data_IF_999248673911
#
_entry.id   IF_999248673911
#
_cell.length_a   1.000
_cell.length_b   1.000
_cell.length_c   1.000
_cell.angle_alpha   90.00
_cell.angle_beta   90.00
_cell.angle_gamma   90.00
#
_symmetry.space_group_name_H-M   'P 1'
#
loop_
_entity.id
_entity.type
_entity.pdbx_description
1 polymer ?
#
# COMPACT_ATOMS: atom_id res chain seq x y z
N UNK A 1 11.05 -23.79 -2.07
CA UNK A 1 12.54 -22.76 -2.39
C UNK A 1 11.82 -21.30 -2.04
N UNK A 2 10.38 -21.03 -2.72
CA UNK A 2 9.70 -19.49 -2.26
C UNK A 2 10.04 -19.26 -0.49
N UNK A 3 10.10 -20.66 0.39
CA UNK A 3 9.87 -19.87 1.47
C UNK A 3 11.06 -19.49 2.06
N UNK A 4 12.54 -20.37 1.69
CA UNK A 4 13.49 -20.64 2.00
C UNK A 4 14.27 -18.94 1.81
N UNK A 5 14.11 -18.80 0.65
CA UNK A 5 14.03 -17.19 -0.61
C UNK A 5 13.94 -15.93 0.71
N UNK A 6 12.55 -16.42 1.01
CA UNK A 6 11.71 -15.04 2.14
C UNK A 6 12.19 -15.14 3.39
N UNK A 7 12.54 -16.24 4.02
CA UNK A 7 12.92 -16.61 5.24
C UNK A 7 14.43 -15.90 5.34
N UNK A 8 15.41 -16.52 4.31
CA UNK A 8 16.98 -16.16 4.07
C UNK A 8 17.03 -14.57 4.01
N UNK A 9 15.91 -13.98 2.84
CA UNK A 9 15.91 -12.60 2.93
C UNK A 9 15.58 -11.58 4.26
N UNK A 10 14.43 -12.33 5.08
CA UNK A 10 14.03 -11.47 6.36
C UNK A 10 15.39 -11.49 7.12
N UNK A 11 15.72 -12.88 7.72
CA UNK A 11 16.85 -13.37 8.43
C UNK A 11 18.19 -12.32 7.94
N UNK A 12 18.32 -12.07 6.48
CA UNK A 12 19.53 -11.43 6.92
C UNK A 12 19.11 -10.13 6.94
N UNK A 13 18.24 -9.69 6.45
CA UNK A 13 17.86 -7.96 6.64
C UNK A 13 17.79 -7.67 8.34
N UNK A 14 17.30 -8.92 9.23
CA UNK A 14 17.64 -8.75 10.40
C UNK A 14 18.99 -8.91 11.29
N UNK A 15 19.99 -9.56 10.41
CA UNK A 15 20.98 -9.98 10.92
C UNK A 15 21.87 -8.88 10.58
N UNK A 16 21.86 -7.58 9.45
CA UNK A 16 22.23 -6.64 9.00
C UNK A 16 21.60 -5.26 9.84
N UNK A 17 20.63 -5.57 10.45
CA UNK A 17 19.28 -4.62 11.24
C UNK A 17 20.58 -4.61 12.47
N UNK A 18 21.29 -5.55 13.25
CA UNK A 18 22.16 -5.87 14.36
C UNK A 18 23.57 -4.85 14.47
N UNK A 19 24.00 -4.40 13.19
CA UNK A 19 24.84 -3.03 12.63
C UNK A 19 24.09 -1.82 12.86
N UNK A 20 23.53 -2.39 11.72
CA UNK A 20 22.43 -0.90 11.63
C UNK A 20 20.72 -0.66 11.81
N UNK A 21 20.43 -0.53 13.22
CA UNK A 21 18.95 -0.82 13.65
C UNK A 21 18.23 0.07 12.71
N UNK A 22 17.72 0.57 11.88
CA UNK A 22 17.47 1.00 11.16
C UNK A 22 16.88 0.05 9.98
N UNK A 23 17.98 -0.50 9.74
CA UNK A 23 17.61 -1.97 8.95
C UNK A 23 16.26 -2.45 9.32
N UNK A 24 15.84 -3.11 10.71
CA UNK A 24 14.36 -3.36 11.29
C UNK A 24 13.41 -2.52 10.68
N UNK A 25 13.23 -1.40 11.03
CA UNK A 25 11.92 -0.23 10.62
C UNK A 25 11.65 -0.52 8.96
N UNK A 26 12.46 -0.50 8.31
CA UNK A 26 12.57 -1.34 6.51
C UNK A 26 11.80 -2.46 6.50
N UNK A 27 12.53 -3.44 7.25
CA UNK A 27 12.06 -5.05 7.26
C UNK A 27 10.86 -5.47 7.77
N UNK A 28 10.38 -4.13 8.41
CA UNK A 28 8.87 -3.95 9.26
C UNK A 28 7.92 -3.56 8.37
N UNK A 29 8.24 -2.39 7.42
CA UNK A 29 7.47 -1.45 6.39
C UNK A 29 7.37 -2.90 5.16
N UNK A 30 8.11 -3.75 4.85
CA UNK A 30 8.47 -4.64 4.08
C UNK A 30 7.42 -6.09 4.18
N UNK A 31 7.54 -6.31 5.42
CA UNK A 31 6.80 -7.18 6.09
C UNK A 31 4.80 -6.97 6.11
N UNK A 32 4.94 -5.67 6.80
CA UNK A 32 3.41 -4.75 6.83
C UNK A 32 2.59 -4.60 4.88
N UNK A 33 3.57 -4.47 4.24
CA UNK A 33 3.23 -4.55 2.86
C UNK A 33 3.16 -5.79 2.09
N UNK A 34 3.97 -6.50 2.59
CA UNK A 34 4.24 -7.85 1.45
C UNK A 34 3.68 -9.00 2.74
N UNK A 35 3.03 -8.69 3.46
CA UNK A 35 2.63 -9.84 4.13
C UNK A 35 3.12 -11.37 4.05
N UNK A 36 4.40 -11.61 4.06
CA UNK A 36 5.04 -12.51 3.83
C UNK A 36 4.38 -13.58 4.43
N UNK A 37 3.93 -13.89 5.92
CA UNK A 37 3.46 -14.82 6.50
C UNK A 37 2.01 -15.21 5.84
N UNK A 38 1.48 -14.62 5.16
CA UNK A 38 0.36 -14.89 4.45
C UNK A 38 0.61 -15.52 2.97
N UNK A 39 1.80 -15.40 2.98
CA UNK A 39 2.38 -15.95 1.48
C UNK A 39 2.92 -17.44 1.94
N UNK A 40 3.56 -17.55 2.93
CA UNK A 40 4.29 -18.80 3.24
C UNK A 40 3.56 -19.83 3.72
N UNK A 41 3.99 -21.35 2.92
CA UNK A 41 2.85 -22.09 3.58
C UNK A 41 3.30 -23.01 5.32
N UNK A 42 4.75 -22.57 5.85
CA UNK A 42 4.47 -23.45 7.19
C UNK A 42 5.72 -22.88 7.97
N UNK A 43 6.61 -21.97 7.55
CA UNK A 43 8.04 -21.29 8.35
C UNK A 43 7.61 -19.68 9.07
N UNK A 44 7.30 -19.44 7.87
CA UNK A 44 6.95 -18.02 8.47
C UNK A 44 5.30 -17.53 8.84
N UNK A 45 4.62 -18.67 8.78
CA UNK A 45 2.75 -18.75 9.27
C UNK A 45 3.37 -18.81 10.65
N UNK A 46 3.66 -19.65 11.09
CA UNK A 46 3.73 -19.81 12.60
C UNK A 46 4.64 -18.84 13.72
N UNK A 47 5.34 -18.09 12.98
CA UNK A 47 5.94 -16.61 13.77
C UNK A 47 5.43 -15.57 13.55
N UNK A 48 5.24 -14.88 14.71
CA UNK A 48 4.59 -13.86 14.90
C UNK A 48 5.92 -12.67 14.08
N UNK A 49 6.04 -12.82 13.24
CA UNK A 49 7.27 -11.95 12.04
C UNK A 49 6.62 -10.61 12.50
N UNK A 50 5.26 -9.98 12.16
CA UNK A 50 5.68 -8.28 12.10
C UNK A 50 5.32 -8.12 13.73
N UNK A 51 5.49 -8.63 14.65
CA UNK A 51 5.04 -8.21 16.58
C UNK A 51 6.89 -8.09 16.42
N UNK A 52 7.69 -9.35 16.03
CA UNK A 52 9.19 -9.42 16.14
C UNK A 52 9.74 -8.29 15.50
N UNK A 53 9.86 -8.08 14.63
CA UNK A 53 10.28 -6.98 13.58
C UNK A 53 9.52 -5.37 14.08
N UNK A 54 8.83 -5.37 15.06
CA UNK A 54 8.25 -4.42 15.47
C UNK A 54 9.26 -4.04 16.95
N UNK A 55 8.90 -4.93 17.72
CA UNK A 55 9.93 -5.12 18.51
C UNK A 55 11.12 -4.32 18.55
N UNK A 56 12.18 -5.47 17.41
CA UNK A 56 13.03 -4.98 16.75
C UNK A 56 13.46 -3.53 15.93
N UNK A 57 12.46 -2.74 15.41
CA UNK A 57 12.52 -1.83 15.34
C UNK A 57 12.65 -0.61 16.24
N UNK A 58 11.61 -0.82 17.27
CA UNK A 58 10.98 0.00 18.32
C UNK A 58 12.18 0.04 19.11
N UNK A 59 12.69 -1.25 19.65
CA UNK A 59 13.87 -1.48 20.47
C UNK A 59 15.42 -1.03 19.96
N UNK A 60 15.28 -1.32 18.82
CA UNK A 60 16.67 -0.87 18.09
C UNK A 60 17.21 0.86 17.85
N UNK A 61 15.89 1.72 17.50
CA UNK A 61 15.44 2.73 17.89
C UNK A 61 15.75 3.43 19.02
N UNK A 62 14.95 2.94 20.41
CA UNK A 62 15.64 3.19 21.37
C UNK A 62 16.82 3.10 22.05
N UNK A 63 17.60 2.07 21.95
CA UNK A 63 19.10 1.64 22.26
C UNK A 63 19.69 2.24 21.71
N UNK A 64 20.03 2.25 20.33
CA UNK A 64 21.23 2.71 19.53
C UNK A 64 20.79 3.97 18.52
N UNK A 65 20.11 4.78 18.38
CA UNK A 65 19.12 5.77 17.45
C UNK A 65 19.40 6.78 18.64
N UNK A 66 20.09 8.48 17.93
CA UNK A 66 20.44 9.63 18.51
C UNK A 66 19.16 10.25 18.91
N UNK A 67 18.76 10.88 19.99
CA UNK A 67 17.01 11.31 20.26
C UNK A 67 17.41 12.51 19.93
N UNK A 68 18.32 13.64 19.95
CA UNK A 68 18.87 14.69 19.83
C UNK A 68 17.90 15.64 18.69
N UNK A 69 17.47 15.09 17.21
CA UNK A 69 16.06 15.52 16.59
C UNK A 69 14.83 15.55 16.87
N UNK A 70 14.62 14.85 17.72
CA UNK A 70 13.30 13.78 17.92
C UNK A 70 12.04 15.33 17.95
N UNK A 71 11.59 15.54 17.24
CA UNK A 71 10.87 16.93 17.37
C UNK A 71 9.43 16.38 17.06
N UNK A 72 9.09 16.60 18.34
CA UNK A 72 7.51 16.16 18.49
C UNK A 72 6.56 17.21 18.35
N UNK A 73 5.87 17.24 17.13
CA UNK A 73 5.26 18.37 16.31
C UNK A 73 3.51 17.81 16.54
N UNK A 74 2.88 19.09 16.48
CA UNK A 74 1.36 19.29 16.50
C UNK A 74 0.43 17.90 15.91
N UNK A 75 1.25 17.31 14.76
CA UNK A 75 0.75 16.52 13.50
C UNK A 75 0.64 14.43 14.61
N UNK A 76 2.09 14.85 15.20
CA UNK A 76 1.90 13.17 16.33
C UNK A 76 0.91 13.65 17.36
N UNK A 77 0.76 14.99 18.20
CA UNK A 77 -0.75 14.91 18.71
C UNK A 77 -1.55 14.52 18.34
N UNK A 78 -1.76 15.10 16.95
CA UNK A 78 -3.36 14.51 16.42
C UNK A 78 -3.26 13.27 16.39
N UNK A 79 -2.13 12.46 15.54
CA UNK A 79 -2.44 10.87 15.53
C UNK A 79 -2.33 10.10 16.66
N UNK A 80 -1.73 10.56 17.76
CA UNK A 80 -2.14 10.25 19.35
C UNK A 80 -3.59 10.52 19.75
N UNK A 81 -4.31 11.43 19.66
CA UNK A 81 -5.57 11.47 19.89
C UNK A 81 -6.68 11.00 19.03
N UNK A 82 -6.07 10.96 17.47
CA UNK A 82 -7.13 9.95 16.97
C UNK A 82 -6.72 8.32 17.76
N UNK A 83 -5.54 7.51 17.57
CA UNK A 83 -5.50 6.50 18.50
C UNK A 83 -6.29 6.81 19.60
N UNK A 84 -6.32 7.22 20.53
CA UNK A 84 -7.31 7.48 21.55
C UNK A 84 -8.58 7.53 21.33
N UNK A 85 -8.87 8.40 20.31
CA UNK A 85 -10.15 8.43 20.00
C UNK A 85 -10.81 7.02 19.72
N UNK A 86 -10.19 6.17 18.60
CA UNK A 86 -10.42 5.31 18.15
C UNK A 86 -10.45 4.50 19.38
N UNK A 87 -9.84 3.86 20.31
CA UNK A 87 -10.02 2.98 21.38
C UNK A 87 -10.88 3.54 22.17
N UNK A 88 -11.28 4.77 22.25
CA UNK A 88 -12.64 4.80 23.59
C UNK A 88 -13.61 4.74 22.42
N UNK A 89 -13.89 4.84 21.06
CA UNK A 89 -15.09 4.66 20.59
C UNK A 89 -14.99 2.61 19.81
N UNK A 90 -13.87 2.24 20.53
CA UNK A 90 -13.97 0.59 20.18
C UNK A 90 -14.44 -0.23 21.23
N UNK A 91 -14.17 0.69 22.92
CA UNK A 91 -14.67 0.46 24.07
C UNK A 91 -16.10 0.74 23.82
N UNK A 92 -17.27 1.30 23.43
CA UNK A 92 -18.14 2.07 23.14
C UNK A 92 -19.01 1.61 22.35
N UNK A 93 -18.78 0.34 21.72
CA UNK A 93 -19.10 -0.02 20.39
C UNK A 93 -20.32 -0.81 20.46
N UNK A 94 -21.39 -0.53 19.96
CA UNK A 94 -22.43 -1.42 19.56
C UNK A 94 -22.25 -3.30 19.15
N UNK A 95 -21.31 -3.11 18.17
CA UNK A 95 -20.68 -4.62 18.01
C UNK A 95 -19.52 -4.47 18.49
N UNK A 96 -19.28 -5.09 19.89
CA UNK A 96 -17.97 -5.16 20.57
C UNK A 96 -17.03 -6.03 19.86
N UNK A 97 -17.06 -7.66 19.02
CA UNK A 97 -16.63 -8.60 18.83
C UNK A 97 -16.15 -7.91 17.42
N UNK A 98 -16.94 -7.37 16.54
CA UNK A 98 -16.33 -6.31 14.85
C UNK A 98 -15.31 -5.62 15.43
N UNK A 99 -15.65 -4.99 16.47
CA UNK A 99 -15.15 -3.55 16.63
C UNK A 99 -13.84 -4.14 17.83
N UNK A 100 -13.54 -5.47 17.80
CA UNK A 100 -12.35 -5.51 18.77
C UNK A 100 -11.27 -6.40 17.45
N UNK A 101 -12.22 -7.29 16.29
CA UNK A 101 -11.63 -7.83 15.92
C UNK A 101 -10.54 -6.85 14.55
N UNK A 102 -11.26 -5.34 14.11
CA UNK A 102 -10.73 -4.49 13.57
C UNK A 102 -9.86 -3.68 14.54
N UNK A 103 -9.74 -3.45 15.76
CA UNK A 103 -9.11 -2.91 16.87
C UNK A 103 -8.05 -3.42 16.61
N UNK A 104 -7.59 -4.73 16.59
CA UNK A 104 -6.59 -5.95 16.91
C UNK A 104 -5.12 -5.65 15.81
N UNK A 105 -5.93 -4.76 14.64
CA UNK A 105 -4.24 -4.37 13.58
C UNK A 105 -4.46 -3.16 13.44
N UNK A 106 -5.75 -2.33 13.81
CA UNK A 106 -5.63 -0.34 13.36
C UNK A 106 -4.68 0.00 14.39
N UNK A 107 -4.98 -0.42 15.74
CA UNK A 107 -3.96 0.22 16.70
C UNK A 107 -2.66 -0.05 16.87
N UNK A 108 -1.88 -1.39 15.88
CA UNK A 108 -0.64 -1.56 15.51
C UNK A 108 0.05 -0.64 14.33
N UNK A 109 -0.82 -0.13 13.29
CA UNK A 109 -0.50 0.21 12.38
C UNK A 109 -0.49 1.60 12.96
N UNK A 110 -1.33 1.77 13.72
CA UNK A 110 -1.42 3.57 14.43
C UNK A 110 0.16 3.76 15.22
N UNK A 111 0.20 3.57 16.34
CA UNK A 111 1.31 2.99 17.14
C UNK A 111 2.45 2.81 15.63
N UNK A 112 2.88 2.40 14.80
CA UNK A 112 3.69 2.50 14.20
C UNK A 112 3.78 4.17 13.50
N UNK A 113 2.30 4.29 12.82
CA UNK A 113 2.90 5.18 12.03
C UNK A 113 3.13 6.87 12.55
N UNK A 114 2.71 6.49 14.07
CA UNK A 114 2.65 7.96 15.25
C UNK A 114 4.58 7.55 15.25
N UNK A 115 5.50 6.13 15.16
CA UNK A 115 6.53 6.09 15.77
C UNK A 115 7.58 6.29 14.36
N UNK A 116 6.88 6.09 12.90
CA UNK A 116 7.72 6.41 11.72
C UNK A 116 8.20 7.82 11.65
N UNK A 117 7.43 9.06 12.16
CA UNK A 117 8.25 9.80 11.54
C UNK A 117 9.77 10.71 12.93
N UNK A 118 9.21 9.56 13.87
CA UNK A 118 10.42 9.44 14.92
C UNK A 118 12.10 9.19 14.56
N UNK A 119 11.50 8.34 13.43
CA UNK A 119 12.87 7.40 12.88
C UNK A 119 13.19 8.07 11.42
N UNK A 120 12.56 9.08 10.92
CA UNK A 120 13.10 9.25 9.75
C UNK A 120 13.30 10.51 9.55
N UNK A 121 14.78 10.88 9.82
CA UNK A 121 15.06 12.33 10.25
C UNK A 121 16.27 12.30 9.40
N UNK A 122 16.84 11.48 8.35
CA UNK A 122 17.71 12.06 7.15
C UNK A 122 17.21 11.72 6.17
N UNK A 123 18.02 12.62 4.94
CA UNK A 123 17.40 12.36 3.47
C UNK A 123 17.15 10.80 3.31
N UNK A 124 18.70 10.58 3.51
CA UNK A 124 19.09 8.75 3.34
C UNK A 124 18.10 7.94 3.93
N UNK A 125 17.57 8.17 5.21
CA UNK A 125 16.30 7.54 5.81
C UNK A 125 15.23 7.69 5.10
N UNK A 126 14.83 8.35 4.46
CA UNK A 126 13.26 9.03 4.30
C UNK A 126 13.80 8.51 2.55
N UNK A 127 14.61 8.05 2.26
CA UNK A 127 15.07 7.62 0.50
C UNK A 127 14.77 6.49 0.45
N UNK A 128 15.32 5.72 1.86
CA UNK A 128 15.39 4.14 1.98
C UNK A 128 14.41 3.64 2.14
N UNK A 129 13.16 4.22 2.84
CA UNK A 129 11.80 4.02 3.31
C UNK A 129 11.10 4.04 1.92
N UNK A 130 10.73 5.36 1.36
CA UNK A 130 10.45 5.19 -0.04
C UNK A 130 10.58 4.21 -0.75
N UNK A 131 12.16 3.98 -1.07
CA UNK A 131 12.38 3.11 -1.72
C UNK A 131 12.16 1.48 -1.49
N UNK A 132 11.89 1.36 -0.56
CA UNK A 132 11.18 -0.03 0.37
C UNK A 132 9.75 0.03 0.05
N UNK A 133 9.17 0.88 0.36
CA UNK A 133 7.53 1.11 0.11
C UNK A 133 7.43 0.75 -1.10
N UNK A 134 8.18 1.48 -2.57
CA UNK A 134 8.02 1.47 -3.47
C UNK A 134 8.27 0.44 -4.56
N UNK A 135 9.47 -0.65 -3.68
CA UNK A 135 9.62 -1.68 -4.36
C UNK A 135 8.72 -2.89 -3.62
N UNK A 136 8.12 -2.88 -2.14
CA UNK A 136 7.30 -3.98 -1.59
C UNK A 136 5.97 -3.89 -2.16
N UNK A 137 5.33 -2.57 -2.15
CA UNK A 137 3.79 -2.26 -3.21
C UNK A 137 4.22 -2.63 -4.68
N UNK A 138 5.45 -2.73 -5.36
CA UNK A 138 5.96 -2.82 -6.66
C UNK A 138 5.82 -4.25 -6.78
N UNK A 139 5.91 -5.26 -5.76
CA UNK A 139 6.50 -6.70 -6.61
C UNK A 139 4.79 -7.44 -6.37
N UNK A 140 3.51 -6.86 -5.61
CA UNK A 140 2.29 -6.82 -5.78
C UNK A 140 1.55 -6.39 -6.97
N UNK A 141 1.63 -4.97 -7.46
CA UNK A 141 1.21 -4.24 -8.33
C UNK A 141 1.71 -4.90 -10.02
N UNK A 142 3.43 -5.37 -9.97
CA UNK A 142 3.91 -6.17 -11.19
C UNK A 142 3.23 -7.66 -11.22
N UNK A 143 2.91 -8.42 -10.57
CA UNK A 143 2.07 -9.37 -10.22
C UNK A 143 0.82 -9.30 -10.97
N UNK A 144 -0.06 -8.30 -10.34
CA UNK A 144 -1.40 -8.11 -10.74
C UNK A 144 -1.29 -6.91 -12.46
N UNK A 145 0.07 -6.43 -12.43
CA UNK A 145 -0.32 -5.68 -14.04
C UNK A 145 -0.22 -7.02 -14.91
N UNK A 146 0.82 -8.00 -14.91
CA UNK A 146 1.18 -9.22 -15.28
C UNK A 146 -0.33 -9.98 -15.75
N UNK A 147 -0.55 -10.15 -14.51
CA UNK A 147 -2.39 -10.72 -14.30
C UNK A 147 -3.17 -10.10 -15.82
N UNK A 148 -2.84 -8.71 -15.29
CA UNK A 148 -4.49 -8.00 -16.08
C UNK A 148 -4.18 -8.13 -17.45
N UNK A 149 -2.51 -8.01 -18.15
CA UNK A 149 -2.32 -8.16 -19.44
C UNK A 149 -2.39 -9.49 -19.79
N UNK A 150 -2.22 -10.52 -19.40
CA UNK A 150 -2.53 -11.86 -19.59
C UNK A 150 -3.49 -12.98 -19.75
N UNK A 151 -4.21 -12.37 -18.21
CA UNK A 151 -5.84 -13.15 -18.44
C UNK A 151 -6.96 -12.57 -17.93
N UNK A 152 -7.26 -11.05 -18.88
CA UNK A 152 -7.90 -10.08 -18.58
C UNK A 152 -8.05 -10.42 -16.94
N UNK A 153 -8.90 -8.80 -16.35
CA UNK A 153 -9.23 -8.49 -14.78
C UNK A 153 -10.21 -9.18 -14.82
N UNK A 154 -10.76 -8.59 -13.06
CA UNK A 154 -11.72 -9.25 -12.49
C UNK A 154 -12.14 -8.61 -10.97
N UNK A 155 -13.06 -8.43 -10.81
CA UNK A 155 -13.01 -7.87 -9.14
C UNK A 155 -13.23 -9.49 -8.48
N UNK A 156 -11.94 -9.31 -7.66
CA UNK A 156 -12.46 -10.50 -6.52
C UNK A 156 -11.78 -11.41 -7.31
N UNK A 157 -11.20 -12.02 -8.34
CA UNK A 157 -10.67 -13.04 -9.04
C UNK A 157 -9.39 -12.67 -9.52
N UNK A 158 -9.01 -11.32 -9.38
CA UNK A 158 -7.44 -11.13 -9.10
C UNK A 158 -6.88 -11.49 -8.31
N UNK A 159 -6.46 -12.43 -8.11
CA UNK A 159 -5.65 -13.42 -6.69
C UNK A 159 -3.90 -12.50 -7.07
N UNK A 160 -4.24 -11.87 -6.44
CA UNK A 160 -2.37 -11.07 -5.71
C UNK A 160 -1.80 -11.98 -5.20
N UNK A 161 -0.79 -12.16 -4.22
CA UNK A 161 0.02 -12.87 -4.11
C UNK A 161 -0.83 -13.37 -2.92
N UNK A 162 -1.75 -13.18 -2.22
CA UNK A 162 -2.86 -13.92 -1.07
C UNK A 162 -4.24 -13.51 -1.34
N UNK A 163 -4.84 -14.59 -1.99
CA UNK A 163 -6.08 -14.67 -1.68
C UNK A 163 -6.91 -14.43 -0.85
N UNK A 164 -7.45 -13.22 -0.49
CA UNK A 164 -7.86 -12.59 0.65
C UNK A 164 -8.12 -10.85 0.22
N UNK A 165 -9.32 -10.84 0.59
CA UNK A 165 -9.56 -9.32 0.50
C UNK A 165 -9.70 -8.42 1.99
N UNK A 166 -8.45 -8.73 2.28
CA UNK A 166 -8.08 -7.57 3.58
C UNK A 166 -7.31 -6.47 3.22
N UNK A 167 -7.04 -5.84 4.07
CA UNK A 167 -6.61 -4.40 3.58
C UNK A 167 -5.86 -3.99 2.37
N UNK A 168 -4.14 -4.15 2.23
CA UNK A 168 -3.85 -3.70 1.15
C UNK A 168 -3.99 -4.68 -0.36
N UNK A 169 -4.38 -6.14 -0.05
CA UNK A 169 -4.84 -6.63 -1.03
C UNK A 169 -6.44 -6.49 -1.33
N UNK A 170 -7.15 -5.59 -0.96
CA UNK A 170 -8.67 -5.59 -1.29
C UNK A 170 -8.38 -4.60 -2.39
N UNK A 171 -9.18 -5.09 -4.01
CA UNK A 171 -8.91 -4.34 -4.77
C UNK A 171 -8.86 -2.91 -5.42
N UNK A 172 -9.68 -2.23 -4.53
CA UNK A 172 -9.95 -1.01 -4.23
C UNK A 172 -9.00 -0.31 -3.41
N UNK A 173 -8.48 -1.02 -2.87
CA UNK A 173 -7.70 -0.29 -1.44
C UNK A 173 -5.98 -0.29 -2.77
N UNK A 174 -5.84 -1.40 -3.00
CA UNK A 174 -4.56 -1.73 -3.96
C UNK A 174 -4.54 -0.82 -5.06
N UNK A 175 -5.78 -0.45 -5.86
CA UNK A 175 -6.13 0.56 -6.84
C UNK A 175 -5.57 2.10 -6.60
N UNK A 176 -5.97 2.52 -4.99
CA UNK A 176 -5.70 3.74 -4.95
C UNK A 176 -4.34 3.65 -4.41
N UNK A 177 -3.76 3.12 -3.69
CA UNK A 177 -2.01 2.89 -3.57
C UNK A 177 -1.43 2.88 -4.28
N UNK A 178 -1.49 2.22 -5.72
CA UNK A 178 -0.70 2.17 -6.80
C UNK A 178 -0.34 3.53 -7.79
N UNK A 179 -1.91 4.35 -7.56
CA UNK A 179 -1.52 5.43 -8.29
C UNK A 179 -1.17 6.34 -7.32
N UNK A 180 -1.24 6.15 -5.85
CA UNK A 180 -0.59 7.10 -5.06
C UNK A 180 0.96 7.41 -4.91
N UNK A 181 1.00 5.87 -5.23
CA UNK A 181 2.83 5.58 -5.46
C UNK A 181 3.54 5.94 -6.46
N UNK A 182 2.51 6.47 -7.60
CA UNK A 182 3.20 7.18 -9.37
C UNK A 182 4.12 8.14 -8.77
N UNK A 183 3.63 9.51 -8.19
CA UNK A 183 4.37 10.44 -7.86
C UNK A 183 5.81 10.43 -7.09
N UNK A 184 6.00 9.06 -6.14
CA UNK A 184 6.93 8.73 -5.56
C UNK A 184 8.08 7.91 -5.88
N UNK A 185 7.33 6.99 -7.04
CA UNK A 185 8.03 6.31 -8.42
C UNK A 185 8.80 7.64 -9.30
N UNK A 186 8.61 8.26 -10.09
CA UNK A 186 8.91 9.31 -10.64
C UNK A 186 9.86 10.28 -9.73
N UNK A 187 9.48 10.72 -8.39
CA UNK A 187 10.60 10.79 -7.81
C UNK A 187 11.89 10.58 -7.42
N UNK A 188 11.56 8.99 -6.79
CA UNK A 188 12.73 8.02 -6.54
C UNK A 188 13.92 7.99 -7.58
N UNK A 189 13.01 8.03 -8.91
CA UNK A 189 13.83 7.49 -10.35
C UNK A 189 14.27 9.18 -10.93
N UNK A 190 14.07 10.27 -10.23
CA UNK A 190 14.62 11.67 -10.47
C UNK A 190 15.93 12.16 -9.62
N UNK A 191 15.79 11.81 -8.21
CA UNK A 191 16.03 12.54 -7.55
C UNK A 191 16.73 11.76 -6.22
N UNK A 192 16.44 9.88 -6.42
CA UNK A 192 17.13 9.46 -5.63
C UNK A 192 18.66 9.45 -5.53
N UNK A 193 19.44 8.79 -4.47
CA UNK A 193 20.88 8.69 -4.17
C UNK A 193 20.85 7.20 -4.38
N UNK A 194 20.47 6.26 -3.91
CA UNK A 194 20.63 5.01 -4.09
C UNK A 194 21.19 4.17 -4.61
N UNK A 195 20.09 4.33 -6.11
CA UNK A 195 20.19 3.69 -6.74
C UNK A 195 20.91 5.18 -7.84
N UNK A 196 22.07 4.93 -9.01
CA UNK A 196 22.73 5.94 -9.76
C UNK A 196 21.49 6.30 -10.87
N UNK A 197 21.51 7.32 -11.46
CA UNK A 197 20.57 8.07 -12.63
C UNK A 197 21.20 7.13 -13.64
N UNK A 198 19.85 6.53 -14.48
CA UNK A 198 20.63 5.49 -15.47
C UNK A 198 19.52 4.86 -16.52
N UNK A 199 19.74 4.63 -17.68
CA UNK A 199 18.44 3.85 -18.64
C UNK A 199 17.68 2.53 -17.55
N UNK A 200 18.97 2.19 -16.79
CA UNK A 200 17.26 0.85 -15.98
C UNK A 200 16.68 1.21 -15.25
N UNK A 201 16.91 2.27 -14.61
CA UNK A 201 16.46 3.04 -13.21
C UNK A 201 14.89 3.73 -14.12
N UNK A 202 15.24 4.04 -15.06
CA UNK A 202 14.18 5.02 -15.60
C UNK A 202 13.45 3.69 -16.37
N UNK A 203 13.88 2.99 -17.21
CA UNK A 203 13.04 1.75 -17.56
C UNK A 203 12.46 1.09 -16.93
N UNK A 204 12.40 0.84 -15.34
CA UNK A 204 12.13 -0.26 -14.93
C UNK A 204 11.59 1.36 -13.96
N UNK A 205 11.34 2.36 -13.83
CA UNK A 205 10.51 3.31 -13.18
C UNK A 205 9.18 3.60 -13.88
N UNK A 206 9.74 3.60 -15.23
CA UNK A 206 8.44 3.77 -16.44
C UNK A 206 7.38 2.60 -16.70
N UNK A 207 7.92 0.90 -16.84
CA UNK A 207 7.38 -0.10 -16.14
C UNK A 207 6.39 -0.15 -15.32
N UNK A 208 6.71 0.24 -14.02
CA UNK A 208 6.21 0.44 -12.67
C UNK A 208 5.16 1.26 -12.61
N UNK A 209 4.95 2.04 -13.06
CA UNK A 209 4.15 3.76 -13.47
C UNK A 209 3.18 2.44 -14.64
N UNK A 210 3.75 2.08 -15.15
CA UNK A 210 2.53 1.19 -16.39
C UNK A 210 2.11 0.16 -15.35
N UNK A 211 2.16 -0.52 -14.90
CA UNK A 211 1.74 -1.80 -14.43
C UNK A 211 0.68 -1.07 -13.08
N UNK A 212 1.14 0.01 -12.36
CA UNK A 212 0.40 0.93 -10.87
C UNK A 212 -1.02 1.24 -12.31
N UNK A 213 -0.65 1.81 -13.41
CA UNK A 213 -2.22 2.31 -14.38
C UNK A 213 -2.85 0.61 -14.44
N UNK A 214 -2.44 -0.46 -14.66
CA UNK A 214 -3.16 -1.41 -15.33
C UNK A 214 -4.03 -2.30 -13.97
N UNK A 215 -3.23 -1.62 -12.67
CA UNK A 215 -4.24 -2.31 -11.57
C UNK A 215 -5.69 -1.78 -11.31
N UNK A 216 -6.15 -0.82 -11.65
CA UNK A 216 -7.23 -0.39 -11.66
C UNK A 216 -7.99 -0.58 -12.38
N UNK A 217 -7.66 -0.49 -13.80
CA UNK A 217 -8.47 -1.68 -15.14
C UNK A 217 -8.75 -2.95 -14.91
N UNK A 218 -7.70 -3.49 -14.38
CA UNK A 218 -7.79 -5.07 -13.92
C UNK A 218 -8.94 -5.39 -12.63
N UNK A 219 -8.97 -4.26 -11.37
CA UNK A 219 -9.29 -4.92 -10.18
C UNK A 219 -10.86 -4.41 -10.72
N UNK A 220 -11.11 -3.45 -11.65
CA UNK A 220 -12.01 -2.80 -11.97
C UNK A 220 -13.28 -2.16 -10.73
N UNK A 221 -12.11 -1.67 -9.89
CA UNK A 221 -12.17 -0.55 -9.34
C UNK A 221 -13.19 0.41 -9.16
N UNK A 222 -14.19 0.93 -9.65
CA UNK A 222 -14.72 2.51 -9.82
C UNK A 222 -13.73 3.65 -9.17
N UNK A 223 -13.37 3.37 -7.88
CA UNK A 223 -12.69 4.55 -7.38
C UNK A 223 -10.96 4.71 -7.81
N UNK A 224 -10.69 3.51 -8.40
CA UNK A 224 -9.35 3.50 -9.50
C UNK A 224 -9.27 4.21 -10.12
N UNK A 225 -10.16 4.26 -11.26
CA UNK A 225 -10.63 4.94 -12.49
C UNK A 225 -10.62 6.56 -11.93
N UNK A 226 -11.14 6.97 -10.69
CA UNK A 226 -11.34 8.34 -9.92
C UNK A 226 -10.05 9.15 -9.91
N UNK A 227 -9.33 7.69 -9.13
CA UNK A 227 -7.72 8.35 -8.71
C UNK A 227 -6.99 8.73 -9.91
N UNK A 228 -7.27 8.15 -11.09
CA UNK A 228 -6.21 8.15 -11.96
C UNK A 228 -7.15 9.31 -13.10
N UNK A 229 -8.26 9.60 -12.67
CA UNK A 229 -8.56 10.99 -13.21
C UNK A 229 -8.13 12.56 -12.75
N UNK A 230 -8.25 11.88 -11.40
CA UNK A 230 -7.34 13.16 -10.17
C UNK A 230 -5.72 13.18 -10.25
N UNK A 231 -4.78 11.98 -10.49
CA UNK A 231 -3.83 12.11 -10.44
C UNK A 231 -3.28 12.90 -12.06
N UNK A 232 -4.25 12.37 -13.04
CA UNK A 232 -4.23 13.21 -14.37
C UNK A 232 -4.56 14.95 -14.19
N UNK A 233 -5.39 15.05 -13.62
CA UNK A 233 -5.80 16.57 -13.46
C UNK A 233 -4.31 17.11 -12.68
N UNK A 234 -4.31 16.85 -11.78
CA UNK A 234 -2.59 17.48 -10.78
C UNK A 234 -1.55 17.34 -10.86
N UNK A 235 -1.17 16.22 -12.32
CA UNK A 235 -0.21 16.58 -12.79
C UNK A 235 -0.59 17.61 -14.29
N UNK A 236 -1.33 18.14 -14.93
CA UNK A 236 -1.59 19.27 -15.60
C UNK A 236 -0.99 20.64 -14.98
N UNK A 237 -1.19 20.88 -13.85
CA UNK A 237 -0.92 21.98 -13.04
C UNK A 237 0.72 22.24 -12.91
N UNK A 238 1.66 20.74 -13.00
CA UNK A 238 3.15 20.82 -13.18
C UNK A 238 3.70 20.82 -14.73
N UNK A 239 2.80 20.16 -15.49
CA UNK A 239 3.49 19.47 -16.88
C UNK A 239 3.20 20.85 -17.52
N UNK A 240 4.61 21.25 -18.72
CA UNK A 240 4.59 22.45 -19.26
C UNK A 240 3.97 22.53 -20.81
N UNK A 241 3.53 21.44 -21.34
CA UNK A 241 2.99 20.58 -22.71
C UNK A 241 1.71 20.38 -22.13
N UNK A 242 0.91 21.16 -21.56
CA UNK A 242 -0.17 20.57 -21.37
C UNK A 242 -1.60 19.56 -22.21
N UNK A 243 -1.43 20.31 -23.61
CA UNK A 243 -2.21 19.75 -24.31
C UNK A 243 -1.44 18.14 -25.28
N UNK A 244 -0.16 18.25 -24.65
CA UNK A 244 0.38 17.12 -25.10
C UNK A 244 0.15 15.91 -24.19
N UNK A 245 0.27 16.61 -22.96
CA UNK A 245 -0.17 15.28 -21.48
C UNK A 245 -1.80 14.73 -22.20
N UNK A 246 -2.28 16.19 -22.18
CA UNK A 246 -3.89 15.63 -22.41
C UNK A 246 -4.28 14.34 -23.19
N UNK A 247 -3.44 14.74 -24.79
CA UNK A 247 -3.87 14.54 -25.85
C UNK A 247 -2.86 12.52 -25.66
N UNK A 248 -2.09 12.42 -25.03
CA UNK A 248 -1.24 11.20 -24.69
C UNK A 248 -2.25 10.10 -23.63
N UNK A 249 -2.70 11.00 -22.53
CA UNK A 249 -3.68 10.73 -21.45
C UNK A 249 -4.66 9.97 -22.14
N UNK A 250 -5.41 10.66 -23.52
CA UNK A 250 -6.45 10.17 -24.50
C UNK A 250 -6.10 9.23 -24.94
N UNK A 251 -5.03 8.79 -25.73
CA UNK A 251 -4.48 8.03 -26.35
C UNK A 251 -4.00 6.78 -25.93
N UNK A 252 -4.01 6.81 -24.03
CA UNK A 252 -3.67 5.53 -23.20
C UNK A 252 -4.89 5.09 -23.16
N UNK A 253 -5.92 5.95 -22.54
CA UNK A 253 -7.16 5.63 -22.42
C UNK A 253 -8.26 5.46 -23.41
N UNK A 254 -7.84 5.48 -24.62
CA UNK A 254 -8.24 4.83 -25.62
C UNK A 254 -7.83 3.14 -26.06
N UNK A 255 -6.66 3.02 -25.73
CA UNK A 255 -5.64 2.00 -25.44
C UNK A 255 -5.87 1.01 -24.36
N UNK A 256 -6.46 1.79 -23.75
CA UNK A 256 -6.72 0.74 -22.29
C UNK A 256 -8.33 0.02 -22.80
N UNK A 257 -9.46 0.44 -23.57
CA UNK A 257 -10.29 -0.23 -23.59
C UNK A 257 -10.37 -1.55 -24.18
N UNK A 258 -9.95 -2.45 -24.74
CA UNK A 258 -9.48 -3.37 -24.61
C UNK A 258 -8.88 -4.59 -24.11
N UNK A 259 -8.36 -3.90 -22.88
CA UNK A 259 -8.02 -4.15 -21.63
C UNK A 259 -9.00 -4.53 -20.96
N UNK A 260 -10.08 -3.98 -21.20
CA UNK A 260 -11.44 -3.50 -20.46
C UNK A 260 -12.30 -5.26 -20.36
N UNK A 261 -12.81 -5.77 -18.56
CA UNK A 261 -13.22 -7.00 -18.67
C UNK A 261 -14.79 -6.52 -19.38
N UNK A 262 -15.36 -7.94 -19.70
CA UNK A 262 -17.02 -7.40 -19.81
C UNK A 262 -17.85 -6.98 -19.39
N UNK A 263 -17.67 -6.74 -18.01
CA UNK A 263 -18.37 -6.30 -17.02
C UNK A 263 -18.04 -4.86 -17.03
N UNK A 264 -17.54 -3.82 -18.17
CA UNK A 264 -17.75 -2.52 -18.08
C UNK A 264 -18.52 -2.28 -19.31
N UNK A 265 -18.87 -3.03 -20.09
CA UNK A 265 -19.64 -3.23 -21.02
C UNK A 265 -21.00 -3.31 -21.31
N UNK A 266 -21.33 -3.64 -20.24
CA UNK A 266 -22.72 -4.57 -19.66
C UNK A 266 -23.08 -3.78 -18.48
N UNK A 267 -23.45 -2.08 -18.47
CA UNK A 267 -24.11 -1.77 -17.33
C UNK A 267 -25.21 -2.30 -17.00
N UNK A 268 -25.66 -3.86 -16.46
CA UNK A 268 -26.66 -4.25 -16.36
C UNK A 268 -26.28 -4.60 -14.53
N UNK A 269 -26.71 -3.37 -13.88
CA UNK A 269 -27.14 -3.87 -12.36
C UNK A 269 -27.50 -2.48 -11.97
N UNK A 270 -28.47 -2.14 -11.97
CA UNK A 270 -29.12 -1.15 -11.23
C UNK A 270 -29.18 -1.05 -10.02
N UNK A 271 -28.95 -0.47 -8.84
CA UNK A 271 -28.40 -0.42 -7.59
C UNK A 271 -29.68 -1.20 -6.77
N UNK A 272 -29.99 -2.86 -7.24
CA UNK A 272 -31.20 -3.28 -6.94
C UNK A 272 -30.85 -4.45 -5.66
N UNK A 273 -29.06 -5.07 -5.80
CA UNK A 273 -29.01 -6.50 -5.11
C UNK A 273 -28.10 -5.82 -3.88
N UNK A 274 -29.10 -5.04 -2.97
CA UNK A 274 -28.40 -4.95 -1.62
C UNK A 274 -27.89 -6.15 -0.68
N UNK A 275 -28.34 -7.12 -1.13
CA UNK A 275 -28.21 -8.56 0.03
C UNK A 275 -26.99 -9.23 -0.23
N UNK A 276 -26.32 -9.05 -1.13
CA UNK A 276 -24.43 -9.43 -0.65
C UNK A 276 -23.50 -8.76 -0.46
N UNK A 277 -23.34 -7.10 -0.69
CA UNK A 277 -22.54 -6.25 -0.43
C UNK A 277 -22.32 -6.42 1.38
N UNK A 278 -20.99 -7.05 1.99
CA UNK A 278 -20.88 -7.06 3.26
C UNK A 278 -20.72 -5.54 3.56
N UNK A 279 -20.16 -4.49 2.63
CA UNK A 279 -19.85 -3.24 2.97
C UNK A 279 -20.65 -2.14 3.41
N UNK A 280 -22.50 -2.55 2.29
CA UNK A 280 -23.60 -1.94 2.38
C UNK A 280 -24.64 -2.16 3.40
N UNK A 281 -24.66 -3.26 4.45
CA UNK A 281 -25.43 -3.45 5.24
C UNK A 281 -24.90 -2.85 6.52
N UNK A 282 -23.75 -2.29 7.29
CA UNK A 282 -23.10 -1.63 8.12
C UNK A 282 -24.24 0.21 7.95
N UNK A 283 -23.86 0.77 7.11
CA UNK A 283 -24.23 2.10 6.52
C UNK A 283 -25.81 1.68 6.69
N UNK A 284 -26.75 1.20 6.05
CA UNK A 284 -27.92 1.42 6.03
C UNK A 284 -28.74 0.87 7.27
N UNK A 285 -27.70 -0.77 8.21
CA UNK A 285 -28.11 -0.45 9.37
C UNK A 285 -28.23 0.44 10.63
N UNK A 286 -27.42 1.27 9.97
CA UNK A 286 -27.24 2.87 11.10
C UNK A 286 -28.15 3.50 10.61
N UNK A 287 -28.80 3.50 9.43
CA UNK A 287 -29.70 4.23 8.57
C UNK A 287 -31.04 4.12 9.31
N UNK A 288 -31.22 2.73 9.93
CA UNK A 288 -32.71 2.30 10.41
C UNK A 288 -32.70 2.59 12.04
N UNK A 289 -31.80 3.53 12.35
CA UNK A 289 -32.03 3.90 14.10
C UNK A 289 -32.22 5.10 14.00
N UNK A 290 -33.39 5.83 13.04
CA UNK A 290 -34.19 6.93 13.02
C UNK A 290 -35.46 6.50 13.42
#
# INVERSE_FOLDING_TARGET
MLDLALFGFLAGLMALGLRRPFLWILAYLYVDIVAPQKISYFLLASLPISLILFCAAFGGWLIADDKRDSRFTLRQGLLLALLLYCGVTTLTADFPVEAAAKWAWVWKALVFAIFLPLALRTRLRIEACVLFMVLAAGSIVITGGIKTVFSGGGYGSLAFFVTDNTGLYEGSIISCVAIAIIPLILWLARFGTVFPRGKPVALFAGALVFACLLIPVGTQARTGLLCIALLGVLMLRTVRHRFLFAGAAALAARAAIPLRPPRYNNPKDPIHNHPTAKSAYTPTAGWQWQ
#
